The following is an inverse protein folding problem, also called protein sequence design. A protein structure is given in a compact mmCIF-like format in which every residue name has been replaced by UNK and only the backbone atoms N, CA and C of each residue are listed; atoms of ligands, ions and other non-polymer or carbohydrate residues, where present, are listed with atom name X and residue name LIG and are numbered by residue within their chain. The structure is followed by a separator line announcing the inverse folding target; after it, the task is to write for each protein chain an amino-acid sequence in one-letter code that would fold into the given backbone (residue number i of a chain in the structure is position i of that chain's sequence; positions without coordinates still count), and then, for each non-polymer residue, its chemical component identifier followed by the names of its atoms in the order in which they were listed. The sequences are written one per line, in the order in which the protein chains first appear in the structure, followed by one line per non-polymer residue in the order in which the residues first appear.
data_IF_974958437205
#
_entry.id   IF_974958437205
#
_cell.length_a   1.000
_cell.length_b   1.000
_cell.length_c   1.000
_cell.angle_alpha   90.00
_cell.angle_beta   90.00
_cell.angle_gamma   90.00
#
_symmetry.space_group_name_H-M   'P 1'
#
loop_
_entity.id
_entity.type
_entity.pdbx_description
1 polymer ?
#
# COMPACT_ATOMS: atom_id res chain seq x y z
N UNK A 1 -17.30 11.09 -7.39
CA UNK A 1 -17.54 10.22 -6.13
C UNK A 1 -16.61 9.49 -5.32
N UNK A 2 -16.27 9.26 -4.40
CA UNK A 2 -15.15 8.82 -3.70
C UNK A 2 -15.73 6.84 -3.17
N UNK A 3 -14.83 6.11 -4.23
CA UNK A 3 -15.12 4.78 -4.00
C UNK A 3 -15.02 4.57 -2.11
N UNK A 4 -16.17 4.04 -1.86
CA UNK A 4 -16.30 3.09 -0.64
C UNK A 4 -16.82 2.15 -0.61
N UNK A 5 -15.42 1.36 0.10
CA UNK A 5 -14.87 0.05 -0.09
C UNK A 5 -15.35 -0.28 1.32
N UNK A 6 -15.96 -1.48 1.98
CA UNK A 6 -15.99 -2.14 2.58
C UNK A 6 -15.12 -3.05 3.28
N UNK A 7 -14.19 -2.95 3.81
CA UNK A 7 -13.02 -3.63 4.05
C UNK A 7 -13.20 -4.76 4.95
N UNK A 8 -12.69 -6.19 4.72
CA UNK A 8 -12.74 -7.20 4.88
C UNK A 8 -11.51 -7.65 5.71
N UNK A 9 -11.73 -7.72 7.41
CA UNK A 9 -10.18 -7.88 7.69
C UNK A 9 -10.36 -9.09 8.36
N UNK A 10 -9.03 -10.14 8.41
CA UNK A 10 -9.06 -11.30 9.05
C UNK A 10 -9.22 -11.25 10.70
N UNK A 11 -9.87 -12.19 11.30
CA UNK A 11 -10.26 -11.98 12.02
C UNK A 11 -8.83 -12.08 13.83
N UNK A 12 -8.09 -12.76 13.17
CA UNK A 12 -6.88 -12.99 14.14
C UNK A 12 -5.55 -11.98 13.37
N UNK A 13 -5.78 -11.06 12.30
CA UNK A 13 -5.01 -9.92 12.19
C UNK A 13 -4.15 -9.49 13.05
N UNK A 14 -2.91 -9.31 12.83
CA UNK A 14 -2.14 -9.05 13.74
C UNK A 14 -2.36 -6.74 13.63
N UNK A 15 -2.33 -6.10 14.64
CA UNK A 15 -2.08 -4.78 14.37
C UNK A 15 -0.76 -4.33 13.65
N UNK A 16 -0.95 -3.74 12.52
CA UNK A 16 0.41 -3.43 12.29
C UNK A 16 0.97 -2.26 12.03
N UNK A 17 2.42 -2.08 12.66
CA UNK A 17 2.91 -1.07 12.68
C UNK A 17 3.30 0.09 11.72
N UNK A 18 3.76 1.72 11.73
CA UNK A 18 4.41 2.11 11.41
C UNK A 18 5.18 2.92 11.83
N UNK A 19 6.19 3.12 11.09
CA UNK A 19 7.36 3.88 11.77
C UNK A 19 7.76 5.11 11.07
N UNK A 20 8.01 4.93 9.67
CA UNK A 20 8.42 5.84 8.53
C UNK A 20 6.81 6.13 7.96
N UNK A 21 5.94 6.38 7.87
CA UNK A 21 4.57 6.90 7.42
C UNK A 21 4.26 5.73 6.89
N UNK A 22 2.46 5.41 6.55
CA UNK A 22 2.13 4.56 6.22
C UNK A 22 2.34 4.35 4.60
N UNK A 23 2.97 5.32 3.31
CA UNK A 23 3.15 4.95 2.25
C UNK A 23 4.74 4.30 2.07
N UNK A 24 5.45 4.15 2.79
CA UNK A 24 6.46 4.14 3.12
C UNK A 24 6.34 2.77 3.35
N UNK A 25 5.87 2.21 4.51
CA UNK A 25 5.85 0.99 5.40
C UNK A 25 5.06 -0.02 4.32
N UNK A 26 3.91 0.65 3.58
CA UNK A 26 3.26 -0.19 2.75
C UNK A 26 3.79 -0.71 1.27
N UNK A 27 4.83 0.20 0.85
CA UNK A 27 5.80 0.23 -0.59
C UNK A 27 6.70 -0.41 -0.27
N UNK A 28 7.58 -0.01 0.68
CA UNK A 28 9.35 -0.16 0.70
C UNK A 28 9.86 -0.88 1.31
N UNK A 29 8.72 -1.62 1.22
CA UNK A 29 9.20 -3.03 1.97
C UNK A 29 9.56 -2.90 3.85
N UNK A 30 8.83 -2.28 4.41
CA UNK A 30 8.34 -1.73 5.81
C UNK A 30 7.44 -2.85 6.56
N UNK A 31 6.49 -2.42 7.17
CA UNK A 31 5.67 -3.17 8.29
C UNK A 31 4.44 -3.43 8.09
N UNK A 32 3.59 -3.06 7.09
CA UNK A 32 2.67 -3.26 6.86
C UNK A 32 2.00 -4.12 5.45
N UNK A 33 1.46 -5.05 6.32
CA UNK A 33 1.41 -6.58 4.74
C UNK A 33 -0.07 -6.65 4.59
N UNK A 34 -0.56 -6.21 3.61
CA UNK A 34 -1.86 -6.33 3.56
C UNK A 34 -2.45 -7.53 3.25
N UNK A 35 -1.90 -9.05 2.79
CA UNK A 35 -1.93 -10.06 2.64
C UNK A 35 -2.22 -10.67 4.14
N UNK A 36 -1.68 -10.37 4.99
CA UNK A 36 -1.44 -10.54 6.76
C UNK A 36 -2.55 -10.28 7.41
N UNK A 37 -3.34 -9.11 6.47
CA UNK A 37 -5.07 -8.33 7.15
C UNK A 37 -6.27 -8.70 6.75
N UNK A 38 -6.44 -8.58 5.43
CA UNK A 38 -7.15 -8.79 4.42
C UNK A 38 -7.22 -10.11 4.45
N UNK A 39 -8.85 -10.40 4.99
CA UNK A 39 -9.53 -12.03 4.13
C UNK A 39 -10.14 -12.31 3.41
N UNK A 40 -9.87 -11.20 2.31
CA UNK A 40 -10.95 -10.71 1.00
C UNK A 40 -9.67 -10.63 -0.52
N UNK A 41 -9.22 -11.78 -0.99
CA UNK A 41 -8.33 -11.86 -1.86
C UNK A 41 -8.64 -10.56 -3.12
N UNK A 42 -9.77 -10.47 -3.35
CA UNK A 42 -10.20 -9.29 -4.14
C UNK A 42 -9.39 -8.14 -3.96
N UNK A 43 -10.07 -7.63 -2.59
CA UNK A 43 -9.31 -6.69 -1.61
C UNK A 43 -7.91 -6.32 -1.32
N UNK A 44 -7.30 -7.86 -1.43
CA UNK A 44 -5.89 -7.76 -1.62
C UNK A 44 -4.88 -7.71 -2.84
N UNK A 45 -6.15 -8.15 -4.01
CA UNK A 45 -5.31 -7.59 -5.34
C UNK A 45 -5.54 -6.07 -5.58
N UNK A 46 -6.26 -5.60 -5.26
CA UNK A 46 -6.51 -3.87 -5.24
C UNK A 46 -6.00 -3.04 -4.74
N UNK A 47 -5.47 -4.09 -3.67
CA UNK A 47 -4.32 -2.54 -2.79
C UNK A 47 -2.84 -3.36 -3.67
N UNK A 48 -2.96 -4.34 -3.52
CA UNK A 48 -1.54 -4.66 -4.90
C UNK A 48 -1.10 -4.31 -5.57
N UNK A 49 -2.11 -3.95 -6.61
CA UNK A 49 -2.54 -3.19 -7.74
C UNK A 49 -2.31 -1.51 -7.73
N UNK A 50 -2.68 -1.20 -6.86
CA UNK A 50 -2.56 0.18 -6.48
C UNK A 50 -1.39 0.14 -5.92
N UNK A 51 -0.71 -0.21 -5.46
CA UNK A 51 0.69 0.11 -4.74
C UNK A 51 1.80 -0.33 -5.75
N UNK A 52 1.44 -1.41 -6.56
CA UNK A 52 2.74 -1.52 -7.95
C UNK A 52 2.11 -0.11 -8.72
N UNK A 53 0.91 0.25 -9.02
CA UNK A 53 0.83 2.04 -10.03
C UNK A 53 1.56 2.88 -9.58
N UNK A 54 1.47 3.20 -8.33
CA UNK A 54 2.21 4.26 -7.71
C UNK A 54 3.66 4.16 -7.42
N UNK A 55 4.36 2.90 -7.36
CA UNK A 55 5.26 2.63 -7.37
C UNK A 55 6.55 2.79 -8.60
N UNK A 56 5.51 2.08 -9.63
CA UNK A 56 5.73 2.75 -11.39
C UNK A 56 5.89 4.08 -11.57
N UNK A 57 4.72 4.90 -10.86
CA UNK A 57 4.74 6.54 -11.25
C UNK A 57 5.53 6.95 -10.48
N UNK A 58 6.28 6.77 -9.02
CA UNK A 58 7.36 7.32 -8.03
C UNK A 58 8.59 7.14 -9.19
N UNK A 59 8.99 5.77 -9.91
CA UNK A 59 10.00 5.53 -10.61
C UNK A 59 9.83 6.87 -11.59
N UNK A 60 9.06 6.34 -12.37
CA UNK A 60 8.82 7.90 -13.50
C UNK A 60 8.90 9.06 -13.14
N UNK A 61 8.39 9.82 -12.25
CA UNK A 61 8.70 10.77 -11.67
C UNK A 61 10.46 11.18 -10.96
N UNK A 62 11.30 10.00 -10.33
CA UNK A 62 12.55 9.93 -10.55
C UNK A 62 13.27 9.77 -11.50
N UNK A 63 12.77 9.14 -12.58
CA UNK A 63 13.92 9.02 -14.12
C UNK A 63 13.61 10.35 -14.76
N UNK A 64 12.52 10.72 -14.94
CA UNK A 64 12.61 12.28 -15.35
C UNK A 64 12.99 14.07 -14.75
N UNK A 65 13.67 13.29 -13.52
CA UNK A 65 14.07 14.23 -12.62
C UNK A 65 12.92 15.13 -11.72
N UNK A 66 11.86 14.70 -12.12
CA UNK A 66 10.47 15.60 -11.25
C UNK A 66 10.14 14.88 -10.36
N UNK A 67 10.93 14.32 -9.53
CA UNK A 67 11.24 14.29 -7.76
C UNK A 67 11.78 14.53 -6.70
N UNK A 68 11.64 15.25 -5.75
CA UNK A 68 12.43 16.28 -5.31
C UNK A 68 12.45 15.76 -3.69
N UNK A 69 13.70 14.84 -3.20
CA UNK A 69 13.28 13.81 -1.68
C UNK A 69 13.82 15.12 -0.88
N UNK A 70 13.53 14.98 0.12
CA UNK A 70 14.17 16.00 1.98
C UNK A 70 14.67 15.44 2.78
#
# INVERSE_FOLDING_TARGET
MSKVIDWKFKADAKPQGSSDGFWYDLVMGGYIKPEEVLADEEQYQMVADATETLKSFETALQDEGLLEEF
#
